data_IF_277336265308
#
_entry.id   IF_277336265308
#
_cell.length_a   1.000
_cell.length_b   1.000
_cell.length_c   1.000
_cell.angle_alpha   90.00
_cell.angle_beta   90.00
_cell.angle_gamma   90.00
#
_symmetry.space_group_name_H-M   'P 1'
#
loop_
_entity.id
_entity.type
_entity.pdbx_description
1 polymer ?
#
# COMPACT_ATOMS: atom_id res chain seq x y z
N UNK A 1 -24.58 -2.74 -53.08
CA UNK A 1 -23.49 -2.46 -52.78
C UNK A 1 -23.52 -1.13 -52.55
N UNK A 2 -23.01 -0.44 -51.50
CA UNK A 2 -23.08 1.03 -51.17
C UNK A 2 -22.29 1.67 -51.55
N UNK A 3 -22.41 2.40 -52.70
CA UNK A 3 -21.38 3.68 -53.21
C UNK A 3 -21.03 4.46 -52.34
N UNK A 4 -19.67 3.95 -51.34
CA UNK A 4 -18.83 4.99 -50.46
C UNK A 4 -18.40 5.94 -51.22
N UNK A 5 -18.12 7.31 -51.08
CA UNK A 5 -17.27 8.02 -51.68
C UNK A 5 -15.73 8.30 -51.04
N UNK A 6 -14.75 8.27 -51.94
CA UNK A 6 -13.77 7.51 -51.48
C UNK A 6 -12.65 8.28 -50.41
N UNK A 7 -13.56 9.37 -50.31
CA UNK A 7 -12.51 10.58 -48.87
C UNK A 7 -13.60 10.10 -47.72
N UNK A 8 -14.96 9.30 -48.10
CA UNK A 8 -15.70 8.75 -46.50
C UNK A 8 -14.81 7.36 -45.96
N UNK A 9 -14.79 6.68 -47.42
CA UNK A 9 -13.78 5.59 -47.26
C UNK A 9 -12.54 5.55 -46.17
N UNK A 10 -11.85 6.51 -46.88
CA UNK A 10 -10.39 6.79 -46.27
C UNK A 10 -10.51 7.03 -44.83
N UNK A 11 -11.91 7.68 -44.20
CA UNK A 11 -12.41 8.48 -43.31
C UNK A 11 -12.28 7.31 -42.61
N UNK A 12 -13.27 6.49 -42.94
CA UNK A 12 -13.60 5.28 -41.95
C UNK A 12 -12.85 4.48 -41.48
N UNK A 13 -11.73 4.43 -42.55
CA UNK A 13 -10.76 3.81 -41.99
C UNK A 13 -9.69 3.89 -40.75
N UNK A 14 -9.55 5.17 -41.10
CA UNK A 14 -8.17 5.77 -40.04
C UNK A 14 -9.37 6.33 -38.76
N UNK A 15 -10.16 6.77 -38.54
CA UNK A 15 -10.91 7.19 -37.54
C UNK A 15 -11.26 6.92 -36.28
N UNK A 16 -11.10 5.26 -36.16
CA UNK A 16 -10.83 4.80 -34.57
C UNK A 16 -9.62 4.43 -34.04
N UNK A 17 -8.17 4.73 -34.63
CA UNK A 17 -7.33 4.79 -34.05
C UNK A 17 -7.45 5.40 -32.82
N UNK A 18 -7.57 6.31 -32.40
CA UNK A 18 -7.43 6.65 -30.52
C UNK A 18 -8.59 5.88 -30.02
N UNK A 19 -10.04 5.47 -30.32
CA UNK A 19 -10.51 4.52 -29.82
C UNK A 19 -10.04 3.42 -29.15
N UNK A 20 -9.62 2.87 -30.48
CA UNK A 20 -8.76 1.66 -30.59
C UNK A 20 -7.71 1.35 -29.44
N UNK A 21 -6.49 2.82 -29.33
CA UNK A 21 -5.68 2.85 -28.32
C UNK A 21 -6.28 2.71 -26.81
N UNK A 22 -7.61 3.67 -26.65
CA UNK A 22 -7.95 3.49 -25.45
C UNK A 22 -8.79 2.18 -25.07
N UNK A 23 -9.65 1.61 -26.29
CA UNK A 23 -10.27 0.11 -25.81
C UNK A 23 -9.19 -0.94 -25.26
N UNK A 24 -7.78 -0.98 -25.60
CA UNK A 24 -6.78 -1.50 -25.72
C UNK A 24 -5.69 -1.53 -24.17
N UNK A 25 -6.21 -0.12 -23.48
CA UNK A 25 -5.78 0.23 -22.20
C UNK A 25 -6.99 0.19 -21.33
N UNK A 26 -8.24 0.01 -21.99
CA UNK A 26 -8.95 -0.69 -20.84
C UNK A 26 -9.36 -1.77 -20.42
N UNK A 27 -8.72 -2.73 -21.43
CA UNK A 27 -9.28 -4.11 -20.64
C UNK A 27 -8.13 -4.51 -19.40
N UNK A 28 -7.18 -3.73 -19.29
CA UNK A 28 -5.91 -4.28 -17.68
C UNK A 28 -5.74 -3.09 -16.93
N UNK A 29 -6.88 -2.13 -16.61
CA UNK A 29 -7.19 -0.96 -16.25
C UNK A 29 -6.36 -1.26 -14.79
N UNK A 30 -6.16 -0.19 -14.11
CA UNK A 30 -5.54 -0.45 -12.56
C UNK A 30 -6.82 0.15 -11.55
N UNK A 31 -7.74 -1.02 -11.08
CA UNK A 31 -8.90 -1.07 -10.50
C UNK A 31 -8.99 -0.18 -8.50
N UNK A 32 -7.70 0.22 -8.33
CA UNK A 32 -7.30 0.46 -6.97
C UNK A 32 -7.63 2.25 -7.10
N UNK A 33 -8.32 2.45 -5.91
CA UNK A 33 -8.99 3.84 -5.66
C UNK A 33 -7.65 4.90 -5.53
N UNK A 34 -7.26 5.49 -6.40
CA UNK A 34 -6.04 6.75 -5.98
C UNK A 34 -6.49 7.75 -5.17
N UNK A 35 -6.12 7.87 -3.59
CA UNK A 35 -6.25 8.72 -2.54
C UNK A 35 -5.32 9.85 -2.99
N UNK A 36 -3.91 10.37 -3.32
CA UNK A 36 -3.02 11.10 -3.56
C UNK A 36 -2.67 12.26 -4.59
N UNK A 37 -4.01 12.38 -4.88
CA UNK A 37 -4.39 13.52 -6.05
C UNK A 37 -3.45 13.11 -7.13
N UNK A 38 -4.24 14.22 -8.28
CA UNK A 38 -4.39 13.81 -9.55
C UNK A 38 -3.11 13.07 -10.53
N UNK A 39 -1.81 13.68 -9.83
CA UNK A 39 -0.49 13.38 -10.24
C UNK A 39 -0.70 11.68 -10.50
N UNK A 40 -1.17 11.70 -9.38
CA UNK A 40 -0.94 9.66 -9.41
C UNK A 40 -1.63 9.30 -10.30
N UNK A 41 -3.18 9.44 -10.84
CA UNK A 41 -3.97 9.10 -11.86
C UNK A 41 -3.32 9.07 -13.20
N UNK A 42 -2.68 10.73 -13.33
CA UNK A 42 -1.76 11.02 -15.05
C UNK A 42 -0.52 9.92 -14.93
N UNK A 43 0.14 9.41 -13.86
CA UNK A 43 1.36 8.56 -14.01
C UNK A 43 0.82 7.82 -13.52
N UNK A 44 0.43 6.61 -13.30
CA UNK A 44 0.09 5.33 -12.91
C UNK A 44 -1.28 4.88 -13.25
N UNK A 45 -2.55 5.36 -13.73
CA UNK A 45 -3.55 5.08 -14.54
C UNK A 45 -3.51 5.05 -15.85
N UNK A 46 -3.15 6.38 -16.51
CA UNK A 46 -2.59 7.14 -17.94
C UNK A 46 -1.33 6.29 -18.36
N UNK A 47 -0.21 7.66 -18.21
CA UNK A 47 1.27 7.30 -18.62
C UNK A 47 1.90 5.86 -19.01
N UNK A 48 1.59 4.83 -17.41
CA UNK A 48 2.18 3.99 -17.66
C UNK A 48 1.15 2.88 -18.57
N UNK A 49 -0.01 2.54 -18.11
CA UNK A 49 -0.98 1.87 -19.04
C UNK A 49 -0.96 2.37 -20.75
N UNK A 50 -0.33 3.44 -21.27
CA UNK A 50 0.11 4.20 -22.80
C UNK A 50 1.38 3.46 -22.72
N UNK A 51 2.56 3.12 -21.89
CA UNK A 51 3.74 2.70 -21.93
C UNK A 51 3.82 1.23 -22.18
N UNK A 52 2.77 0.75 -21.77
CA UNK A 52 2.41 -1.00 -21.57
C UNK A 52 2.04 -1.23 -22.67
N UNK A 53 0.44 -0.59 -23.12
CA UNK A 53 0.06 -0.67 -24.69
C UNK A 53 0.55 -1.02 -25.92
N UNK A 54 2.18 0.47 -26.36
CA UNK A 54 3.12 1.14 -26.84
C UNK A 54 4.12 -0.24 -26.61
N UNK A 55 4.38 -0.35 -25.70
CA UNK A 55 5.78 -1.83 -25.47
C UNK A 55 4.81 -2.80 -25.86
N UNK A 56 3.90 -3.44 -25.71
CA UNK A 56 2.98 -4.25 -26.75
C UNK A 56 3.09 -4.53 -27.78
N UNK A 57 2.64 -3.19 -28.52
CA UNK A 57 2.05 -3.37 -29.96
C UNK A 57 3.71 -3.09 -30.57
N UNK A 58 4.92 -2.28 -30.37
CA UNK A 58 5.63 -2.60 -30.59
C UNK A 58 6.54 -3.79 -30.71
N UNK A 59 6.37 -4.77 -29.84
CA UNK A 59 6.79 -5.94 -29.36
C UNK A 59 5.86 -6.77 -30.73
N UNK A 60 4.50 -6.62 -30.34
CA UNK A 60 3.90 -7.45 -31.60
C UNK A 60 4.21 -7.06 -33.35
N UNK A 61 4.53 -5.97 -33.40
CA UNK A 61 5.18 -5.27 -34.83
C UNK A 61 6.11 -5.48 -35.24
N UNK A 62 7.28 -5.80 -34.00
CA UNK A 62 8.82 -5.90 -34.26
C UNK A 62 8.96 -6.91 -35.38
N UNK A 63 10.07 -6.70 -36.14
CA UNK A 63 10.56 -7.58 -37.64
C UNK A 63 11.29 -8.41 -37.01
N UNK A 64 11.39 -9.65 -36.72
CA UNK A 64 12.28 -11.00 -36.37
C UNK A 64 12.59 -10.79 -34.88
N UNK A 65 11.93 -10.43 -33.58
CA UNK A 65 12.57 -10.34 -32.42
C UNK A 65 13.44 -11.63 -31.89
N UNK A 66 14.42 -11.54 -31.06
CA UNK A 66 15.38 -12.83 -30.78
C UNK A 66 14.65 -13.16 -29.36
N UNK A 67 13.70 -12.47 -29.29
CA UNK A 67 12.84 -12.72 -28.02
C UNK A 67 11.96 -13.77 -28.22
N UNK A 68 11.29 -14.32 -27.10
CA UNK A 68 9.75 -14.73 -27.38
C UNK A 68 8.60 -13.82 -27.98
N UNK A 69 7.60 -13.46 -28.76
CA UNK A 69 6.74 -12.79 -29.47
C UNK A 69 5.54 -13.26 -28.28
N UNK A 70 4.84 -12.56 -28.05
CA UNK A 70 3.91 -12.29 -27.09
C UNK A 70 2.56 -11.81 -27.95
N UNK A 71 1.60 -12.27 -27.86
CA UNK A 71 -0.12 -12.28 -29.23
C UNK A 71 -0.62 -11.79 -28.32
N UNK A 72 -0.28 -12.09 -26.94
CA UNK A 72 -1.40 -11.43 -25.52
C UNK A 72 -1.17 -10.61 -24.84
N UNK A 73 -1.78 -9.54 -24.58
CA UNK A 73 -1.32 -8.43 -24.13
C UNK A 73 -1.17 -8.74 -22.33
N UNK A 74 -1.99 -9.81 -21.92
CA UNK A 74 -2.15 -10.18 -20.26
C UNK A 74 -0.55 -10.88 -20.38
N UNK A 75 0.04 -11.74 -20.86
CA UNK A 75 0.95 -12.73 -21.01
C UNK A 75 1.89 -11.56 -21.23
N UNK A 76 2.14 -10.48 -21.96
CA UNK A 76 3.23 -9.43 -22.26
C UNK A 76 3.58 -8.73 -20.95
N UNK A 77 2.49 -7.82 -20.37
CA UNK A 77 2.56 -7.48 -19.00
C UNK A 77 3.16 -8.44 -18.14
N UNK A 78 2.62 -9.56 -17.40
CA UNK A 78 3.07 -11.00 -17.21
C UNK A 78 4.51 -11.12 -17.05
N UNK A 79 5.43 -11.08 -17.95
CA UNK A 79 6.53 -11.39 -18.71
C UNK A 79 7.62 -10.01 -18.16
N UNK A 80 6.64 -8.62 -18.12
CA UNK A 80 7.24 -7.26 -17.23
C UNK A 80 7.62 -7.92 -16.44
N UNK A 81 6.38 -8.10 -15.52
CA UNK A 81 6.20 -7.85 -14.32
C UNK A 81 7.39 -8.93 -13.17
N UNK A 82 7.19 -9.86 -13.70
CA UNK A 82 7.87 -11.29 -13.54
C UNK A 82 9.36 -10.46 -13.78
N UNK A 83 10.17 -10.35 -14.94
CA UNK A 83 11.65 -9.51 -15.04
C UNK A 83 11.60 -8.50 -14.04
N UNK A 84 10.83 -8.03 -14.24
CA UNK A 84 10.90 -6.85 -13.09
C UNK A 84 11.29 -7.05 -11.25
N UNK A 85 10.30 -8.17 -11.02
CA UNK A 85 10.68 -8.91 -9.75
C UNK A 85 11.99 -9.76 -9.61
N UNK A 86 12.19 -10.41 -10.84
CA UNK A 86 13.51 -11.32 -10.47
C UNK A 86 14.92 -10.62 -10.91
N UNK A 87 14.64 -9.04 -11.35
CA UNK A 87 15.95 -8.20 -11.20
C UNK A 87 16.25 -7.59 -10.16
N UNK A 88 14.88 -7.01 -9.48
CA UNK A 88 15.06 -6.01 -8.81
C UNK A 88 14.78 -6.26 -7.01
N UNK A 89 13.94 -7.66 -7.05
CA UNK A 89 13.04 -8.47 -5.48
C UNK A 89 14.05 -8.85 -4.95
N UNK A 90 15.35 -8.87 -5.07
CA UNK A 90 16.56 -9.26 -4.14
C UNK A 90 17.04 -7.85 -3.41
N UNK A 91 16.83 -6.93 -3.86
CA UNK A 91 17.94 -5.27 -4.18
C UNK A 91 16.41 -4.93 -2.73
N UNK A 92 15.20 -5.00 -3.52
CA UNK A 92 14.14 -4.16 -3.24
C UNK A 92 13.63 -4.61 -1.57
N UNK A 93 14.27 -3.99 -0.71
CA UNK A 93 13.90 -3.73 0.74
C UNK A 93 12.12 -3.61 0.50
N UNK A 94 11.49 -4.18 0.33
CA UNK A 94 10.38 -3.95 0.31
C UNK A 94 10.04 -2.98 1.61
N UNK A 95 9.63 -1.64 1.78
CA UNK A 95 9.00 -0.36 2.69
C UNK A 95 9.03 -1.09 3.76
N UNK A 96 9.79 -1.38 5.08
CA UNK A 96 9.21 -2.29 5.83
C UNK A 96 8.13 -0.84 6.69
N UNK A 97 7.41 -1.63 6.43
CA UNK A 97 6.14 -0.84 7.15
C UNK A 97 6.02 -1.28 8.56
N UNK A 98 7.16 -0.96 9.14
CA UNK A 98 7.19 -1.07 10.59
C UNK A 98 5.74 -0.77 11.56
N UNK A 99 4.96 -1.80 11.85
CA UNK A 99 3.90 -1.04 12.46
C UNK A 99 4.50 -0.98 14.14
N UNK A 100 3.83 0.16 14.62
CA UNK A 100 4.08 0.30 15.64
C UNK A 100 3.85 -0.46 16.94
N UNK A 101 5.58 -0.71 17.77
CA UNK A 101 5.93 -2.01 17.81
C UNK A 101 5.98 -3.26 18.03
N UNK A 102 6.71 -2.95 16.48
CA UNK A 102 7.58 -3.94 15.97
C UNK A 102 8.63 -4.82 16.52
N UNK A 103 8.85 -6.11 16.76
CA UNK A 103 9.53 -6.25 17.96
C UNK A 103 11.36 -6.79 17.53
N UNK A 104 11.38 -6.36 15.95
CA UNK A 104 12.73 -7.17 15.37
C UNK A 104 13.92 -6.16 15.93
N UNK A 105 13.95 -5.12 16.65
CA UNK A 105 14.51 -4.48 17.59
C UNK A 105 15.13 -5.19 18.88
N UNK A 106 14.39 -6.14 19.03
CA UNK A 106 15.03 -6.94 20.19
C UNK A 106 15.98 -8.47 20.45
N UNK A 107 16.11 -7.69 18.90
CA UNK A 107 17.21 -9.22 18.67
C UNK A 107 18.61 -8.99 18.33
N UNK A 108 18.92 -7.54 18.76
CA UNK A 108 20.19 -6.79 18.41
C UNK A 108 20.14 -5.88 20.17
N UNK A 109 21.00 -6.71 21.03
CA UNK A 109 21.21 -6.20 22.52
C UNK A 109 21.28 -4.74 22.55
N UNK A 110 22.12 -4.20 21.70
CA UNK A 110 22.31 -2.42 22.04
C UNK A 110 21.08 -1.85 21.39
N UNK A 111 20.40 -1.92 20.28
CA UNK A 111 19.47 -1.63 19.90
C UNK A 111 18.01 -1.32 21.50
N UNK A 112 18.43 -2.76 21.82
CA UNK A 112 17.57 -3.07 23.02
C UNK A 112 17.68 -1.93 24.22
N UNK A 113 18.74 -1.78 24.43
CA UNK A 113 19.39 -0.68 25.44
C UNK A 113 18.89 0.99 25.31
N UNK A 114 19.14 1.30 23.59
CA UNK A 114 18.41 2.07 23.31
C UNK A 114 16.60 2.36 23.65
N UNK A 115 16.46 1.85 23.39
CA UNK A 115 15.08 1.66 23.36
C UNK A 115 14.43 1.37 24.62
N UNK A 116 14.94 0.99 25.80
CA UNK A 116 14.29 1.06 26.57
C UNK A 116 14.52 2.23 27.60
N UNK A 117 15.55 2.75 27.26
CA UNK A 117 16.30 4.26 27.60
C UNK A 117 15.13 5.41 27.44
N UNK A 118 14.60 5.78 28.53
CA UNK A 118 13.35 6.61 28.38
C UNK A 118 13.82 8.43 27.97
N UNK A 119 15.19 8.31 28.52
CA UNK A 119 16.02 9.94 28.07
C UNK A 119 15.97 10.11 26.80
N UNK A 120 16.50 9.03 26.35
CA UNK A 120 16.74 9.25 24.94
C UNK A 120 15.26 9.36 24.15
N UNK A 121 15.04 7.94 23.78
CA UNK A 121 13.76 7.40 23.70
C UNK A 121 12.27 8.17 23.68
N UNK A 122 11.97 8.77 24.51
CA UNK A 122 10.65 9.44 24.99
C UNK A 122 10.79 10.98 24.46
N UNK A 123 10.23 11.28 23.47
CA UNK A 123 9.75 12.03 23.26
C UNK A 123 8.35 13.07 22.65
N UNK A 124 7.98 13.76 22.31
CA UNK A 124 6.76 14.69 22.38
C UNK A 124 6.63 14.44 20.38
N UNK A 125 5.24 13.30 20.10
CA UNK A 125 5.22 13.15 18.52
C UNK A 125 4.99 13.98 17.76
N UNK A 126 3.99 14.87 18.33
CA UNK A 126 3.32 16.44 17.51
C UNK A 126 2.11 15.67 17.36
N UNK A 127 1.40 14.57 17.71
CA UNK A 127 0.31 13.92 17.21
C UNK A 127 -0.38 13.47 18.23
N UNK A 128 -1.26 13.79 18.77
CA UNK A 128 -1.97 13.43 20.04
C UNK A 128 -2.96 11.98 19.72
N UNK A 129 -2.06 10.84 20.60
CA UNK A 129 -2.75 9.68 20.13
C UNK A 129 -2.97 8.66 22.01
N UNK A 130 -3.75 8.06 21.48
CA UNK A 130 -4.54 7.14 23.25
C UNK A 130 -3.09 6.33 23.70
N UNK A 131 -3.14 6.84 24.70
CA UNK A 131 -1.27 5.29 25.35
C UNK A 131 -1.99 4.28 25.52
N UNK A 132 -0.88 3.43 24.43
CA UNK A 132 -0.94 1.98 24.71
C UNK A 132 -1.02 1.54 26.00
N UNK A 133 0.33 1.87 27.30
CA UNK A 133 0.23 1.59 28.79
C UNK A 133 -1.21 1.95 29.26
N UNK A 134 -1.38 2.95 29.14
CA UNK A 134 -2.88 3.04 29.85
C UNK A 134 -4.44 1.93 28.66
N UNK A 135 -3.98 1.69 27.85
CA UNK A 135 -4.89 0.83 27.25
C UNK A 135 -4.97 -0.85 28.06
N UNK A 136 -3.48 -0.88 28.60
CA UNK A 136 -3.10 -1.81 29.13
C UNK A 136 -2.07 -3.07 28.28
N UNK A 137 -1.51 -2.44 27.29
CA UNK A 137 -1.32 -3.16 26.01
C UNK A 137 0.48 -2.89 26.72
N UNK A 138 1.23 -4.19 26.04
CA UNK A 138 2.54 -4.11 26.43
C UNK A 138 3.25 -4.06 25.24
N UNK A 139 4.90 -3.87 25.04
CA UNK A 139 5.12 -4.17 24.02
C UNK A 139 4.90 -5.58 23.87
N UNK A 140 5.32 -6.14 22.18
CA UNK A 140 5.36 -7.59 22.24
C UNK A 140 4.09 -8.14 22.23
N UNK A 141 2.72 -7.50 22.72
CA UNK A 141 1.48 -8.39 22.99
C UNK A 141 0.91 -8.08 21.48
N UNK A 142 0.66 -9.58 20.92
CA UNK A 142 0.02 -9.56 19.57
C UNK A 142 -1.47 -8.65 19.38
N UNK A 143 -1.64 -7.61 19.02
CA UNK A 143 -2.76 -6.85 18.56
C UNK A 143 -3.77 -8.04 18.01
N UNK A 144 -4.59 -8.31 18.89
CA UNK A 144 -6.08 -9.07 18.03
C UNK A 144 -6.25 -8.62 17.09
N UNK A 145 -6.63 -9.28 15.78
CA UNK A 145 -6.91 -8.75 14.41
C UNK A 145 -8.20 -8.25 14.82
N UNK A 146 -8.48 -6.88 14.18
CA UNK A 146 -9.83 -6.68 14.01
C UNK A 146 -10.57 -7.55 13.73
N UNK A 147 -12.14 -7.72 14.15
CA UNK A 147 -12.63 -8.84 13.84
C UNK A 147 -12.65 -8.61 12.13
N UNK A 148 -12.66 -9.67 11.59
CA UNK A 148 -12.87 -9.57 10.25
C UNK A 148 -14.15 -9.00 9.59
N UNK A 149 -14.24 -7.58 8.98
CA UNK A 149 -15.51 -7.09 8.45
C UNK A 149 -15.84 -7.56 7.73
N UNK A 150 -16.71 -8.76 7.81
CA UNK A 150 -17.41 -9.44 6.66
C UNK A 150 -18.72 -8.52 6.07
N UNK A 151 -18.51 -8.26 5.15
CA UNK A 151 -19.98 -7.68 4.37
C UNK A 151 -21.64 -8.07 4.70
N UNK A 152 -21.59 -9.20 5.20
CA UNK A 152 -22.94 -9.81 5.62
C UNK A 152 -22.86 -10.34 6.56
N UNK A 153 -22.71 -9.84 7.62
CA UNK A 153 -22.88 -10.38 9.01
C UNK A 153 -23.95 -9.86 9.60
N UNK A 154 -24.95 -10.10 10.33
CA UNK A 154 -25.92 -9.55 11.03
C UNK A 154 -25.59 -8.60 12.28
N UNK A 155 -25.46 -7.27 11.38
CA UNK A 155 -25.25 -6.45 12.79
C UNK A 155 -26.62 -6.14 13.88
N UNK A 156 -26.51 -6.67 15.10
CA UNK A 156 -27.63 -6.49 15.87
C UNK A 156 -27.73 -5.24 16.73
N UNK A 157 -28.39 -4.96 15.26
CA UNK A 157 -28.68 -3.10 15.69
C UNK A 157 -29.00 -2.66 17.09
N UNK A 158 -29.38 -3.24 18.17
CA UNK A 158 -29.70 -3.24 20.07
C UNK A 158 -28.82 -3.56 20.48
N UNK A 159 -27.42 -4.46 20.28
CA UNK A 159 -26.49 -4.49 21.28
C UNK A 159 -25.45 -3.01 21.86
N UNK A 160 -26.07 -1.86 22.75
CA UNK A 160 -25.17 -1.01 23.23
C UNK A 160 -24.29 -1.93 24.09
N UNK A 161 -22.87 -1.97 23.10
CA UNK A 161 -21.90 -2.60 23.59
C UNK A 161 -21.41 -1.61 24.70
N UNK A 162 -21.91 -1.53 26.37
CA UNK A 162 -21.66 -0.53 27.30
C UNK A 162 -19.96 -0.65 27.92
N UNK A 163 -19.16 -0.99 26.08
CA UNK A 163 -17.77 -0.94 26.64
C UNK A 163 -17.49 0.72 27.68
N UNK A 164 -17.15 0.00 28.77
CA UNK A 164 -17.02 0.53 29.67
C UNK A 164 -15.76 2.15 29.44
N UNK A 165 -15.71 3.22 28.97
CA UNK A 165 -15.35 3.83 28.25
C UNK A 165 -13.69 4.27 29.29
N UNK A 166 -12.94 3.46 29.04
CA UNK A 166 -11.74 3.39 30.10
C UNK A 166 -11.20 4.84 29.67
N UNK A 167 -10.98 5.50 30.43
CA UNK A 167 -10.78 6.82 29.96
C UNK A 167 -9.43 6.79 29.34
N UNK A 168 -9.51 6.92 27.77
CA UNK A 168 -8.51 7.38 26.69
C UNK A 168 -7.31 8.08 27.12
N UNK A 169 -6.56 8.29 28.05
CA UNK A 169 -5.78 8.97 28.33
C UNK A 169 -4.97 9.16 27.23
N UNK A 170 -5.04 10.52 26.59
CA UNK A 170 -4.73 10.78 25.28
C UNK A 170 -3.10 11.49 25.73
N UNK A 171 -1.97 11.68 25.08
CA UNK A 171 -0.96 12.05 25.07
C UNK A 171 -0.17 12.09 23.74
N UNK A 172 0.63 13.27 23.69
CA UNK A 172 1.35 13.64 22.57
C UNK A 172 2.85 13.24 22.63
N UNK A 173 3.04 12.36 23.66
CA UNK A 173 4.27 11.61 23.88
C UNK A 173 4.36 10.49 23.55
N UNK A 174 5.61 9.97 23.42
CA UNK A 174 5.66 8.33 22.88
C UNK A 174 7.36 7.70 22.99
N UNK A 175 7.70 6.82 22.48
CA UNK A 175 8.41 6.03 21.85
C UNK A 175 9.06 6.35 20.31
N UNK A 176 9.87 6.89 20.30
CA UNK A 176 10.14 7.24 19.13
C UNK A 176 11.11 6.42 18.19
N UNK A 177 11.60 5.09 18.78
CA UNK A 177 12.02 3.84 17.94
C UNK A 177 10.78 2.76 18.11
N UNK A 178 9.89 2.88 19.06
CA UNK A 178 8.40 1.54 18.63
C UNK A 178 7.46 2.76 17.54
N UNK A 179 7.66 3.96 17.63
CA UNK A 179 6.49 4.32 16.83
C UNK A 179 4.99 4.58 18.17
N UNK A 180 5.05 4.41 19.44
CA UNK A 180 3.71 4.51 20.06
C UNK A 180 3.53 5.55 20.66
N UNK A 181 2.30 5.39 21.13
CA UNK A 181 1.99 6.61 21.81
C UNK A 181 1.90 5.82 23.44
N UNK A 182 2.68 6.80 24.09
CA UNK A 182 2.83 6.78 26.08
C UNK A 182 2.83 7.71 26.64
N UNK A 183 2.04 7.93 27.98
CA UNK A 183 2.10 9.02 28.77
C UNK A 183 3.99 9.10 29.08
N UNK A 184 3.43 10.86 29.39
CA UNK A 184 4.63 11.10 30.08
C UNK A 184 5.21 11.01 31.61
N UNK A 185 4.36 9.81 32.02
CA UNK A 185 4.50 9.10 33.61
C UNK A 185 5.72 7.93 33.17
N UNK A 186 6.63 7.77 34.25
CA UNK A 186 7.60 6.36 34.04
C UNK A 186 7.08 5.51 33.89
N UNK A 187 5.41 5.28 34.64
CA UNK A 187 5.27 4.07 35.14
C UNK A 187 4.30 3.42 33.74
N UNK A 188 4.11 4.42 32.69
CA UNK A 188 3.25 4.08 31.62
C UNK A 188 4.39 3.77 30.64
N UNK A 189 5.74 4.47 30.50
CA UNK A 189 6.89 3.67 29.89
C UNK A 189 7.25 2.21 30.14
N UNK A 190 7.84 2.13 31.78
CA UNK A 190 8.04 0.77 32.95
C UNK A 190 7.14 -0.01 32.18
N UNK A 191 5.82 -0.22 32.44
CA UNK A 191 4.75 -0.98 32.06
C UNK A 191 5.10 -1.47 30.43
N UNK A 192 4.68 -0.38 29.45
CA UNK A 192 5.09 -0.59 28.17
C UNK A 192 6.14 -1.62 27.45
N UNK A 193 7.22 -1.61 28.19
CA UNK A 193 8.67 -2.32 27.76
C UNK A 193 8.85 -3.15 28.96
N UNK A 194 8.02 -3.76 29.61
CA UNK A 194 8.15 -4.76 30.62
C UNK A 194 9.58 -4.69 31.47
N UNK A 195 9.70 -3.29 31.95
CA UNK A 195 10.77 -2.74 33.55
C UNK A 195 10.02 -3.19 34.78
N UNK A 196 9.19 -3.83 34.98
CA UNK A 196 8.19 -4.14 36.25
C UNK A 196 7.41 -5.37 35.62
#
# INVERSE_FOLDING_TARGET
MINIPTVAAKYNDQMNHVDRGDQLRSYYKYDHPLRRGAWQALAWTFLLDVALVNSYITQLHAPQPNWKRYTNQREWRECIYNDLFNAYGHDSQARQRYRAGDERDLREPELQREHVNREISHVNRNVKSSCLACKGRRQGEMRAKAPEWSPLTEVSGNEKKKRKRKLRKQTWYGCRICDVAICNNRNCWDFYHHLI
#
